data_IF_832646709409
#
_entry.id   IF_832646709409
#
_cell.length_a   1.000
_cell.length_b   1.000
_cell.length_c   1.000
_cell.angle_alpha   90.00
_cell.angle_beta   90.00
_cell.angle_gamma   90.00
#
_symmetry.space_group_name_H-M   'P 1'
#
loop_
_entity.id
_entity.type
_entity.pdbx_description
1 polymer ?
#
# COMPACT_ATOMS: atom_id res chain seq x y z
N UNK A 1 -17.13 -9.10 -14.56
CA UNK A 1 -16.26 -8.10 -14.59
C UNK A 1 -16.26 -7.44 -13.32
N UNK A 2 -15.09 -8.32 -12.39
CA UNK A 2 -14.74 -7.94 -10.88
C UNK A 2 -14.44 -6.37 -10.54
N UNK A 3 -14.53 -5.91 -10.11
CA UNK A 3 -13.59 -4.55 -9.68
C UNK A 3 -13.89 -4.63 -7.67
N UNK A 4 -12.61 -4.77 -7.19
CA UNK A 4 -12.11 -5.03 -5.98
C UNK A 4 -11.87 -3.80 -5.35
N UNK A 5 -11.33 -3.55 -4.11
CA UNK A 5 -10.58 -2.58 -3.01
C UNK A 5 -9.87 -3.89 -2.66
N UNK A 6 -8.06 -3.16 -2.65
CA UNK A 6 -7.31 -3.99 -2.36
C UNK A 6 -6.47 -2.77 -1.31
N UNK A 7 -5.39 -3.17 -0.23
CA UNK A 7 -4.64 -2.70 0.05
C UNK A 7 -3.46 -3.29 -0.64
N UNK A 8 -2.61 -2.01 -1.13
CA UNK A 8 -1.14 -2.04 -1.98
C UNK A 8 -0.11 -1.23 -0.88
N UNK A 9 0.46 -2.08 -0.62
CA UNK A 9 2.15 -1.20 -0.61
C UNK A 9 3.41 -2.15 -1.79
N UNK A 10 4.86 -0.82 -1.83
CA UNK A 10 5.51 -1.67 -2.13
C UNK A 10 6.54 -1.57 -1.59
N UNK A 11 8.31 -2.14 -1.58
CA UNK A 11 9.18 -1.66 -1.34
C UNK A 11 10.34 -1.38 -2.46
N UNK A 12 11.25 -0.25 -2.54
CA UNK A 12 11.60 -0.14 -3.77
C UNK A 12 13.09 0.70 -3.28
N UNK A 13 13.86 0.80 -4.32
CA UNK A 13 15.70 0.78 -4.38
C UNK A 13 15.79 2.36 -4.21
N UNK A 14 14.75 3.34 -4.12
CA UNK A 14 14.61 4.37 -3.95
C UNK A 14 13.55 5.68 -3.96
N UNK A 15 13.73 7.14 -4.28
CA UNK A 15 12.17 7.38 -4.15
C UNK A 15 11.38 8.13 -5.99
N UNK A 16 12.87 7.69 -6.97
CA UNK A 16 12.32 8.37 -8.05
C UNK A 16 11.58 6.79 -8.77
N UNK A 17 10.28 6.61 -9.54
CA UNK A 17 9.65 5.78 -10.38
C UNK A 17 10.24 5.15 -11.90
N UNK A 18 11.05 6.70 -12.18
CA UNK A 18 12.12 6.31 -13.54
C UNK A 18 13.31 5.99 -13.67
N UNK A 19 13.90 6.23 -12.23
CA UNK A 19 14.91 5.62 -11.84
C UNK A 19 15.52 4.92 -10.80
N UNK A 20 14.21 4.46 -10.27
CA UNK A 20 14.45 2.91 -9.38
C UNK A 20 13.28 1.98 -9.57
N UNK A 21 13.69 1.05 -8.74
CA UNK A 21 12.92 -0.26 -8.98
C UNK A 21 12.10 -0.72 -7.85
N UNK A 22 10.86 -1.06 -8.28
CA UNK A 22 10.12 -2.22 -7.17
C UNK A 22 10.99 -3.33 -7.06
N UNK A 23 11.06 -3.93 -5.51
CA UNK A 23 12.03 -4.78 -5.20
C UNK A 23 10.83 -5.63 -4.00
N UNK A 24 9.90 -5.61 -3.21
CA UNK A 24 8.17 -6.09 -2.84
C UNK A 24 7.63 -5.37 -3.29
N UNK A 25 6.18 -6.00 -3.64
CA UNK A 25 4.86 -5.68 -4.18
C UNK A 25 4.28 -6.75 -3.26
N UNK A 26 3.35 -5.97 -2.64
CA UNK A 26 1.84 -6.66 -2.28
C UNK A 26 0.55 -6.12 -2.32
N UNK A 27 -0.50 -6.95 -2.97
CA UNK A 27 -1.74 -6.57 -3.03
C UNK A 27 -2.73 -7.15 -2.10
N UNK A 28 -3.02 -6.87 -1.56
CA UNK A 28 -4.21 -7.64 -0.03
C UNK A 28 -5.69 -7.39 -0.46
N UNK A 29 -6.25 -8.28 -0.87
CA UNK A 29 -7.84 -7.86 -1.65
C UNK A 29 -8.66 -7.47 -0.19
N UNK A 30 -9.65 -6.83 -0.10
CA UNK A 30 -10.34 -6.13 1.21
C UNK A 30 -12.02 -6.64 1.02
N UNK A 31 -12.22 -6.69 2.06
CA UNK A 31 -13.86 -7.17 1.70
C UNK A 31 -14.18 -5.83 2.30
N UNK A 32 -15.85 -5.33 2.36
CA UNK A 32 -16.75 -4.52 2.81
C UNK A 32 -16.29 -4.00 3.72
N UNK A 33 -15.73 -4.88 4.67
CA UNK A 33 -15.93 -3.90 6.07
C UNK A 33 -13.77 -3.45 6.27
N UNK A 34 -13.31 -3.47 5.03
CA UNK A 34 -11.91 -3.35 4.96
C UNK A 34 -11.06 -4.51 5.87
N UNK A 35 -11.61 -5.61 6.04
CA UNK A 35 -10.36 -6.57 6.42
C UNK A 35 -9.95 -7.73 5.24
N UNK A 36 -8.53 -8.08 5.36
CA UNK A 36 -8.43 -9.18 4.53
C UNK A 36 -9.73 -9.59 3.85
N UNK A 37 -9.65 -9.91 2.59
CA UNK A 37 -10.85 -11.30 1.99
C UNK A 37 -10.24 -12.14 2.28
N UNK A 38 -11.73 -13.23 2.50
CA UNK A 38 -11.44 -14.61 2.77
C UNK A 38 -11.39 -15.54 1.18
N UNK A 39 -11.82 -14.85 0.14
CA UNK A 39 -12.05 -15.23 -0.97
C UNK A 39 -11.08 -15.34 -2.00
N UNK A 40 -9.72 -14.25 -1.95
CA UNK A 40 -9.13 -13.98 -2.45
C UNK A 40 -7.98 -13.49 -2.15
N UNK A 41 -6.63 -14.55 -2.13
CA UNK A 41 -5.87 -14.52 -1.59
C UNK A 41 -5.06 -13.39 -1.85
N UNK A 42 -4.17 -13.23 -1.06
CA UNK A 42 -3.06 -11.86 -1.36
C UNK A 42 -2.21 -12.71 -2.19
N UNK A 43 -1.60 -11.40 -3.18
CA UNK A 43 -1.00 -11.58 -4.66
C UNK A 43 0.47 -10.68 -3.71
N UNK A 44 1.79 -11.24 -3.49
CA UNK A 44 2.74 -11.02 -2.78
C UNK A 44 3.82 -11.53 -3.43
N UNK A 45 5.11 -10.91 -3.79
CA UNK A 45 6.56 -11.12 -4.36
C UNK A 45 7.56 -9.87 -4.35
N UNK A 46 8.64 -10.66 -4.37
CA UNK A 46 9.89 -9.90 -4.35
C UNK A 46 10.18 -10.15 -5.48
N UNK A 47 11.04 -9.29 -6.36
CA UNK A 47 11.28 -8.50 -7.16
C UNK A 47 12.59 -8.29 -7.70
N UNK A 48 13.68 -9.29 -8.22
CA UNK A 48 15.25 -8.87 -8.52
C UNK A 48 15.59 -7.52 -9.30
N UNK A 49 16.09 -6.78 -8.19
CA UNK A 49 16.10 -5.41 -8.70
C UNK A 49 17.06 -5.60 -10.61
N UNK A 50 16.78 -4.53 -11.21
CA UNK A 50 17.56 -4.21 -12.79
C UNK A 50 18.10 -3.34 -12.62
N UNK A 51 18.19 -2.05 -11.88
CA UNK A 51 19.08 -1.10 -11.68
C UNK A 51 19.54 -0.99 -10.77
N UNK A 52 20.52 -1.76 -9.94
CA UNK A 52 21.26 -1.85 -9.11
C UNK A 52 22.14 -0.55 -8.77
N UNK A 53 23.14 -0.45 -9.88
CA UNK A 53 23.20 0.86 -10.08
C UNK A 53 22.70 2.30 -9.11
N UNK A 54 21.37 2.22 -9.35
CA UNK A 54 20.72 3.28 -9.00
C UNK A 54 20.16 3.14 -7.81
N UNK A 55 20.33 1.79 -7.28
CA UNK A 55 20.00 1.61 -5.32
C UNK A 55 20.15 2.62 -4.56
N UNK A 56 19.57 3.22 -3.98
CA UNK A 56 19.88 4.20 -2.61
C UNK A 56 20.38 3.46 -1.62
N UNK A 57 21.31 4.10 -1.25
CA UNK A 57 21.71 3.16 0.16
C UNK A 57 20.52 3.16 1.13
N UNK A 58 20.13 4.69 1.63
CA UNK A 58 18.86 5.22 2.74
C UNK A 58 17.74 3.86 2.29
N UNK A 59 17.22 3.82 1.19
CA UNK A 59 16.38 3.05 1.06
C UNK A 59 16.27 1.48 1.54
N UNK A 60 17.62 0.64 1.15
CA UNK A 60 17.98 -0.05 1.25
C UNK A 60 18.38 -0.67 2.67
N UNK A 61 19.06 0.39 3.42
CA UNK A 61 18.67 0.78 4.81
C UNK A 61 17.39 0.47 5.31
N UNK A 62 16.60 0.82 4.77
CA UNK A 62 15.37 1.11 5.46
C UNK A 62 14.43 -0.40 5.39
N UNK A 63 14.17 -1.06 4.26
CA UNK A 63 13.53 -1.68 4.23
C UNK A 63 14.22 -3.64 4.12
N UNK A 64 15.88 -3.26 4.25
CA UNK A 64 16.81 -4.27 4.68
C UNK A 64 16.36 -5.40 3.26
N UNK A 65 15.97 -5.18 2.03
CA UNK A 65 16.33 -6.13 1.76
C UNK A 65 17.42 -6.52 0.64
N UNK A 66 17.38 -7.72 -0.28
CA UNK A 66 18.79 -7.86 -1.02
C UNK A 66 18.19 -7.37 -2.76
N UNK A 67 18.80 -6.65 -3.32
CA UNK A 67 18.70 -6.13 -4.35
C UNK A 67 18.64 -7.58 -5.50
N UNK A 68 19.30 -8.61 -5.09
CA UNK A 68 19.36 -9.57 -5.78
C UNK A 68 18.39 -10.54 -5.28
N UNK A 69 17.43 -11.04 -4.16
CA UNK A 69 16.28 -11.58 -4.02
C UNK A 69 15.54 -11.39 -4.44
N UNK A 70 14.91 -12.11 -4.45
CA UNK A 70 13.44 -12.45 -5.58
C UNK A 70 13.53 -12.64 -7.07
N UNK A 71 12.32 -12.74 -7.46
CA UNK A 71 12.39 -13.53 -9.07
C UNK A 71 12.74 -12.70 -9.94
N UNK A 72 12.86 -12.82 -11.58
CA UNK A 72 13.36 -12.06 -12.35
C UNK A 72 11.48 -11.14 -12.70
N UNK A 73 11.67 -10.06 -13.06
CA UNK A 73 10.46 -9.24 -13.33
C UNK A 73 9.37 -9.56 -14.06
N UNK A 74 9.98 -10.86 -15.57
CA UNK A 74 9.14 -11.13 -16.11
C UNK A 74 7.97 -12.38 -15.60
N UNK A 75 9.07 -13.45 -14.94
CA UNK A 75 8.22 -14.51 -13.88
C UNK A 75 7.35 -13.81 -13.23
N UNK A 76 7.51 -12.33 -12.28
CA UNK A 76 6.59 -11.94 -11.34
C UNK A 76 5.33 -11.66 -12.13
N UNK A 77 6.08 -10.81 -13.23
CA UNK A 77 4.30 -10.26 -13.82
C UNK A 77 3.61 -11.38 -14.65
N UNK A 78 4.29 -12.77 -15.30
CA UNK A 78 3.35 -13.76 -15.18
C UNK A 78 2.23 -14.25 -14.28
N UNK A 79 3.25 -14.33 -13.15
CA UNK A 79 2.45 -14.86 -11.79
C UNK A 79 1.21 -14.08 -11.34
N UNK A 80 1.63 -12.48 -11.45
CA UNK A 80 0.40 -10.97 -11.23
C UNK A 80 -0.41 -11.65 -12.29
N UNK A 81 -0.52 -11.24 -13.39
CA UNK A 81 -1.39 -11.90 -14.51
C UNK A 81 -2.21 -13.17 -14.25
N UNK A 82 -1.34 -14.06 -14.42
CA UNK A 82 -2.62 -15.42 -13.72
C UNK A 82 -2.98 -15.06 -12.64
N UNK A 83 -2.70 -14.42 -11.61
CA UNK A 83 -3.72 -14.38 -10.02
C UNK A 83 -5.02 -13.47 -10.47
N UNK A 84 -4.38 -12.50 -11.55
CA UNK A 84 -5.41 -11.29 -11.63
C UNK A 84 -6.58 -11.80 -12.77
N UNK A 85 -6.27 -12.70 -13.69
CA UNK A 85 -7.05 -13.95 -14.24
C UNK A 85 -7.88 -14.88 -13.84
N UNK A 86 -7.52 -15.70 -12.94
CA UNK A 86 -7.70 -16.81 -12.04
C UNK A 86 -9.30 -15.98 -10.90
N UNK A 87 -8.79 -14.61 -10.26
CA UNK A 87 -9.69 -14.45 -9.71
C UNK A 87 -10.94 -13.17 -10.56
N UNK A 88 -10.54 -13.00 -11.51
CA UNK A 88 -11.66 -12.02 -12.67
C UNK A 88 -11.04 -10.79 -12.74
N UNK A 89 -10.12 -10.26 -11.95
CA UNK A 89 -10.10 -8.90 -11.43
C UNK A 89 -9.79 -7.77 -12.86
N UNK A 90 -10.67 -7.02 -12.55
CA UNK A 90 -10.02 -6.28 -14.08
C UNK A 90 -9.90 -4.79 -13.41
N UNK A 91 -10.46 -4.13 -12.34
CA UNK A 91 -10.27 -2.87 -11.70
C UNK A 91 -9.77 -3.19 -10.32
N UNK A 92 -9.00 -2.63 -9.81
CA UNK A 92 -8.76 -2.10 -8.31
C UNK A 92 -9.11 -0.56 -7.98
N UNK A 93 -9.87 -0.42 -7.11
CA UNK A 93 -9.81 0.63 -5.91
C UNK A 93 -8.58 0.42 -5.25
N UNK A 94 -7.64 1.13 -5.48
CA UNK A 94 -6.52 0.63 -4.54
C UNK A 94 -6.35 1.80 -3.31
N UNK A 95 -6.41 1.13 -2.02
CA UNK A 95 -6.17 1.59 -0.68
C UNK A 95 -4.33 1.75 -0.18
N UNK A 96 -3.69 2.89 0.22
CA UNK A 96 -2.92 2.68 0.76
C UNK A 96 -2.28 4.04 2.02
N UNK A 97 -1.15 4.01 2.35
CA UNK A 97 -0.29 4.67 3.11
C UNK A 97 0.46 5.90 2.16
N UNK A 98 -0.22 6.58 2.01
CA UNK A 98 0.58 7.90 0.82
C UNK A 98 0.90 7.06 -0.54
N UNK A 99 -0.33 6.72 -1.14
CA UNK A 99 -0.93 5.93 -1.94
C UNK A 99 -0.29 6.62 -3.22
N UNK A 100 -0.27 7.34 -3.28
CA UNK A 100 0.14 8.39 -4.69
C UNK A 100 1.58 7.65 -5.34
N UNK A 101 2.64 7.67 -4.07
CA UNK A 101 4.00 6.83 -3.61
C UNK A 101 3.59 5.44 -4.82
N UNK A 102 3.40 4.89 -3.92
CA UNK A 102 3.06 3.55 -4.87
C UNK A 102 1.97 3.12 -6.23
N UNK A 103 1.45 4.28 -6.06
CA UNK A 103 0.68 4.38 -7.69
C UNK A 103 1.89 4.61 -8.50
N UNK A 104 2.54 5.85 -8.50
CA UNK A 104 3.43 6.41 -9.50
C UNK A 104 4.72 5.40 -9.58
N UNK A 105 4.92 4.15 -8.93
CA UNK A 105 5.88 3.32 -9.01
C UNK A 105 5.45 2.21 -10.05
N UNK A 106 3.92 1.78 -9.60
CA UNK A 106 3.38 0.74 -10.60
C UNK A 106 3.25 0.77 -11.83
N UNK A 107 2.84 2.36 -11.68
CA UNK A 107 2.20 2.95 -13.68
C UNK A 107 3.60 3.19 -13.87
N UNK A 108 5.15 3.15 -13.77
CA UNK A 108 6.21 3.71 -14.05
C UNK A 108 7.09 1.81 -14.22
N UNK A 109 6.60 1.21 -13.53
CA UNK A 109 7.55 -0.06 -13.37
C UNK A 109 6.38 -1.52 -13.97
N UNK A 110 5.49 -1.32 -13.39
CA UNK A 110 4.23 -2.27 -14.07
C UNK A 110 3.35 -1.78 -14.78
N UNK A 111 3.26 -1.27 -15.80
CA UNK A 111 2.01 -0.77 -16.08
C UNK A 111 0.75 -1.58 -16.66
N UNK A 112 0.87 -3.13 -16.72
CA UNK A 112 0.27 -3.57 -16.90
C UNK A 112 -1.11 -3.46 -15.90
N UNK A 113 0.00 -3.98 -14.61
CA UNK A 113 -1.28 -3.36 -13.39
C UNK A 113 -1.54 -1.81 -13.15
N UNK A 114 -0.72 -0.90 -13.86
CA UNK A 114 -1.19 0.56 -13.57
C UNK A 114 -2.41 0.68 -13.72
N UNK A 115 -2.70 0.15 -15.56
CA UNK A 115 -3.74 0.40 -16.37
C UNK A 115 -5.10 -0.33 -15.77
N UNK A 116 -5.07 -1.20 -14.31
CA UNK A 116 -6.20 -1.70 -13.56
C UNK A 116 -6.53 -0.65 -12.15
N UNK A 117 -5.51 0.07 -11.61
CA UNK A 117 -5.64 0.68 -10.99
C UNK A 117 -6.52 2.21 -11.27
N UNK A 118 -7.44 2.20 -10.26
CA UNK A 118 -8.87 3.41 -10.75
C UNK A 118 -8.47 4.68 -10.21
N UNK A 119 -8.29 5.76 -11.24
CA UNK A 119 -7.67 7.05 -10.94
C UNK A 119 -8.53 8.40 -9.99
N UNK A 120 -9.59 8.12 -10.09
CA UNK A 120 -10.48 9.06 -9.30
C UNK A 120 -10.47 8.28 -7.68
N UNK A 121 -10.57 6.72 -7.42
CA UNK A 121 -11.19 5.93 -6.32
C UNK A 121 -9.74 5.73 -5.09
N UNK A 122 -8.92 6.21 -4.90
CA UNK A 122 -8.12 6.17 -4.49
C UNK A 122 -8.43 6.39 -2.67
N UNK A 123 -7.94 5.47 -1.93
CA UNK A 123 -7.83 5.62 -0.52
C UNK A 123 -7.14 5.70 0.08
N UNK A 124 -6.68 6.57 0.74
CA UNK A 124 -5.22 7.09 1.61
C UNK A 124 -5.45 7.35 2.86
N UNK A 125 -4.95 6.25 3.54
CA UNK A 125 -4.72 6.28 5.27
C UNK A 125 -4.51 7.60 5.85
N UNK A 126 -3.29 7.85 5.65
CA UNK A 126 -2.83 9.59 5.68
C UNK A 126 -3.23 10.72 5.66
N UNK A 127 -4.47 10.81 3.83
CA UNK A 127 -4.97 11.75 3.76
C UNK A 127 -6.43 11.85 4.46
N UNK A 128 -6.48 10.38 4.81
CA UNK A 128 -7.92 10.03 6.33
C UNK A 128 -7.68 10.78 7.28
N UNK A 129 -6.11 10.39 8.11
CA UNK A 129 -5.99 10.90 9.38
C UNK A 129 -5.76 12.26 9.31
N UNK A 130 -5.10 13.29 8.06
CA UNK A 130 -5.21 14.46 7.88
C UNK A 130 -7.03 15.26 8.16
N UNK A 131 -7.82 14.66 7.25
CA UNK A 131 -9.21 15.05 7.41
C UNK A 131 -9.74 15.14 8.96
N UNK A 132 -9.08 13.41 9.40
CA UNK A 132 -9.79 13.41 11.10
C UNK A 132 -9.17 14.73 12.19
N UNK A 133 -7.91 15.00 11.58
CA UNK A 133 -7.32 15.73 12.67
C UNK A 133 -7.90 17.30 12.36
N UNK A 134 -8.20 17.58 10.64
CA UNK A 134 -9.13 18.84 10.90
C UNK A 134 -10.42 18.98 11.39
N UNK A 135 -11.05 17.60 11.73
CA UNK A 135 -12.38 17.45 12.19
C UNK A 135 -12.32 18.03 14.08
N UNK A 136 -10.88 17.18 14.14
CA UNK A 136 -10.97 17.14 15.68
C UNK A 136 -10.34 18.83 16.14
N UNK A 137 -9.75 19.10 15.37
CA UNK A 137 -9.30 20.62 15.58
C UNK A 137 -10.27 21.70 15.81
N UNK A 138 -11.37 21.26 14.82
CA UNK A 138 -12.18 22.07 14.74
C UNK A 138 -13.01 22.36 16.41
N UNK A 139 -13.10 20.88 16.67
CA UNK A 139 -14.08 20.76 17.58
C UNK A 139 -13.11 21.12 19.15
N UNK A 140 -11.90 20.78 19.36
CA UNK A 140 -11.12 20.98 20.33
C UNK A 140 -9.63 21.70 20.44
N UNK A 141 -9.52 22.25 19.28
CA UNK A 141 -8.53 23.41 18.89
C UNK A 141 -7.30 22.92 19.09
N UNK A 142 -6.89 21.23 18.85
CA UNK A 142 -5.97 20.51 18.57
C UNK A 142 -6.05 19.53 17.51
N UNK A 143 -5.15 19.03 17.09
CA UNK A 143 -4.99 17.56 16.00
C UNK A 143 -5.24 16.85 17.08
N UNK A 144 -5.59 15.63 16.72
CA UNK A 144 -6.00 14.50 17.49
C UNK A 144 -4.60 13.65 17.39
N UNK A 145 -3.61 13.62 16.24
CA UNK A 145 -2.36 12.66 16.01
C UNK A 145 -1.29 13.92 15.67
N UNK A 146 0.20 14.15 16.23
CA UNK A 146 0.95 14.78 16.16
C UNK A 146 1.92 14.59 14.41
N UNK A 147 1.89 13.14 14.51
CA UNK A 147 2.42 12.67 13.26
C UNK A 147 1.61 11.39 12.24
N UNK A 148 1.98 11.69 11.28
CA UNK A 148 0.83 11.00 10.13
C UNK A 148 1.89 9.87 9.77
N UNK A 149 2.70 9.62 9.54
CA UNK A 149 3.78 8.02 9.71
C UNK A 149 2.41 7.00 9.89
N UNK A 150 2.85 5.65 8.71
CA UNK A 150 1.76 4.59 9.43
C UNK A 150 2.42 4.33 10.34
N UNK A 151 3.62 3.87 11.18
CA UNK A 151 4.02 3.06 12.51
C UNK A 151 3.16 4.35 13.72
N UNK A 152 3.46 5.18 13.27
CA UNK A 152 2.83 6.43 14.84
C UNK A 152 1.49 6.43 14.94
N UNK A 153 0.82 6.28 13.34
CA UNK A 153 -0.87 5.96 13.46
C UNK A 153 -1.29 4.84 14.08
N UNK A 154 -0.70 3.90 13.52
CA UNK A 154 -0.86 2.92 14.49
C UNK A 154 -0.91 2.62 16.15
N UNK A 155 0.06 3.01 15.84
CA UNK A 155 0.33 2.97 18.10
C UNK A 155 -0.82 4.24 18.27
N UNK A 156 -1.08 5.36 18.27
CA UNK A 156 -2.44 6.16 18.28
C UNK A 156 -3.59 5.84 18.28
N UNK A 157 -3.72 4.74 17.00
CA UNK A 157 -5.17 3.73 17.07
C UNK A 157 -5.44 2.89 18.15
N UNK A 158 -3.75 2.64 18.57
CA UNK A 158 -4.54 1.00 19.51
C UNK A 158 -3.92 -0.12 18.58
N UNK A 159 -3.68 -0.08 17.45
CA UNK A 159 -3.56 -1.34 16.20
C UNK A 159 -2.19 -2.24 16.80
N UNK A 160 -2.18 -3.11 17.32
CA UNK A 160 -1.02 -4.14 17.28
C UNK A 160 -0.71 -4.34 15.62
N UNK A 161 0.84 -4.09 15.51
CA UNK A 161 1.32 -4.06 14.43
C UNK A 161 2.24 -5.25 13.91
N UNK A 162 2.28 -5.56 12.95
CA UNK A 162 3.32 -6.87 12.40
C UNK A 162 4.88 -6.14 12.17
N UNK A 163 5.25 -7.02 11.27
CA UNK A 163 6.51 -6.36 11.04
C UNK A 163 6.93 -5.21 10.13
N UNK A 164 7.49 -4.38 10.45
CA UNK A 164 7.21 -3.13 10.09
C UNK A 164 8.67 -3.36 8.36
N UNK A 165 8.28 -2.40 7.45
CA UNK A 165 8.76 -2.51 6.02
C UNK A 165 8.81 -3.82 5.49
N UNK A 166 7.81 -4.66 5.39
CA UNK A 166 7.54 -5.54 4.64
C UNK A 166 5.85 -5.49 3.74
N UNK A 167 6.16 -5.04 2.40
CA UNK A 167 4.92 -4.86 1.86
C UNK A 167 3.56 -5.48 2.11
N UNK A 168 3.55 -6.70 2.82
CA UNK A 168 1.93 -7.37 3.03
C UNK A 168 1.16 -6.66 4.02
N UNK A 169 2.72 -6.63 5.13
CA UNK A 169 2.38 -6.47 6.81
C UNK A 169 2.18 -4.53 6.77
N UNK A 170 2.64 -3.74 5.73
CA UNK A 170 2.10 -2.46 6.02
C UNK A 170 0.87 -2.34 5.25
N UNK A 171 0.73 -3.18 3.56
CA UNK A 171 -0.67 -2.67 2.86
C UNK A 171 -1.90 -3.23 4.25
N UNK A 172 -1.55 -4.22 5.23
CA UNK A 172 -2.33 -4.57 5.64
C UNK A 172 -2.62 -3.54 7.13
N UNK A 173 -1.85 -3.21 7.56
CA UNK A 173 -1.48 -2.14 9.12
C UNK A 173 -2.34 -0.77 8.04
N UNK A 174 -2.19 -0.51 6.72
CA UNK A 174 -2.97 0.49 5.73
C UNK A 174 -4.41 0.69 5.86
N UNK A 175 -4.87 -0.35 5.59
CA UNK A 175 -6.27 -0.83 5.84
C UNK A 175 -6.79 -0.74 6.74
N UNK A 176 -6.54 -1.48 7.77
CA UNK A 176 -6.73 -1.18 9.62
C UNK A 176 -6.68 -0.23 9.92
N UNK A 177 -5.68 1.16 9.80
CA UNK A 177 -5.80 2.31 10.73
C UNK A 177 -7.12 3.05 9.50
N UNK A 178 -7.08 2.62 8.07
CA UNK A 178 -8.12 3.21 7.22
C UNK A 178 -8.85 3.36 7.88
N UNK A 179 -9.40 1.48 8.57
CA UNK A 179 -10.83 1.14 8.72
C UNK A 179 -10.96 2.11 10.13
N UNK A 180 -10.00 1.99 10.86
CA UNK A 180 -10.14 2.56 12.64
C UNK A 180 -10.37 4.46 12.38
N UNK A 181 -10.12 4.84 11.40
CA UNK A 181 -10.32 5.83 11.13
C UNK A 181 -11.74 6.48 10.39
N UNK A 182 -12.04 5.97 10.21
CA UNK A 182 -13.46 5.33 9.44
C UNK A 182 -14.45 5.60 10.78
N UNK A 183 -14.26 4.52 11.58
CA UNK A 183 -14.89 4.38 12.75
C UNK A 183 -15.07 4.94 13.51
N UNK A 184 -13.75 6.05 14.07
CA UNK A 184 -13.83 7.26 15.08
C UNK A 184 -14.52 8.60 14.07
N UNK A 185 -14.72 8.75 12.89
CA UNK A 185 -15.29 9.28 12.12
C UNK A 185 -16.99 8.97 12.08
N UNK A 186 -17.30 8.50 12.70
CA UNK A 186 -18.74 7.66 12.75
C UNK A 186 -19.38 8.10 13.66
N UNK A 187 -18.51 7.91 14.82
CA UNK A 187 -18.75 7.91 16.17
C UNK A 187 -18.55 9.76 16.63
N UNK A 188 -18.11 10.58 15.96
CA UNK A 188 -17.76 11.76 15.92
C UNK A 188 -18.65 12.83 16.11
N UNK A 189 -19.91 12.03 16.17
CA UNK A 189 -21.30 13.03 16.12
C UNK A 189 -21.24 14.06 17.27
#
# INVERSE_FOLDING_TARGET
MSEIIAAIDIETTGLDPHHHDIIEIAIQPLDAAFEPSSDIPPFVARIKARRHQNASARAMEVNGLDLNDGDKYHEVLARLLAWLEEYRIEKIQMLGQNADFDRSFIEANIPELGRMLGHRDIRDSQRLACAYNDLVRMKTGKPAFEKLGLSDLRKALGIEGSQEHRALDDAIDAARVYKALLERMALAK
#
